data_IF_287018836815
#
_entry.id   IF_287018836815
#
_cell.length_a   1.000
_cell.length_b   1.000
_cell.length_c   1.000
_cell.angle_alpha   90.00
_cell.angle_beta   90.00
_cell.angle_gamma   90.00
#
_symmetry.space_group_name_H-M   'P 1'
#
loop_
_entity.id
_entity.type
_entity.pdbx_description
1 polymer ?
#
# COMPACT_ATOMS: atom_id res chain seq x y z
N UNK A 1 0.40 -18.43 3.13
CA UNK A 1 -0.36 -17.41 3.83
C UNK A 1 0.57 -16.81 5.10
N UNK A 2 0.98 -15.79 5.35
CA UNK A 2 1.49 -15.13 6.49
C UNK A 2 0.51 -15.48 7.95
N UNK A 3 0.63 -16.01 8.70
CA UNK A 3 0.06 -16.60 9.83
C UNK A 3 0.22 -15.19 11.06
N UNK A 4 -1.01 -14.14 10.92
CA UNK A 4 -1.08 -13.04 11.95
C UNK A 4 -1.16 -13.58 13.10
N UNK A 5 -0.33 -14.34 13.94
CA UNK A 5 -0.46 -14.53 15.35
C UNK A 5 0.07 -13.15 16.15
N UNK A 6 -0.77 -12.45 17.24
CA UNK A 6 0.05 -11.26 18.02
C UNK A 6 -0.45 -12.03 19.05
N UNK A 7 0.39 -11.95 20.56
CA UNK A 7 -0.07 -12.30 21.91
C UNK A 7 0.05 -10.67 22.76
N UNK A 8 -0.58 -10.49 23.48
CA UNK A 8 -0.60 -9.42 24.42
C UNK A 8 0.71 -9.72 24.92
N UNK A 9 1.28 -8.24 25.67
CA UNK A 9 2.46 -8.24 26.17
C UNK A 9 2.30 -7.92 28.15
N UNK A 10 2.62 -8.56 28.16
CA UNK A 10 2.53 -7.98 30.39
C UNK A 10 2.73 -6.63 30.22
N UNK A 11 1.73 -5.79 30.85
CA UNK A 11 1.59 -4.17 31.11
C UNK A 11 1.09 -3.41 29.78
N UNK A 12 0.81 -4.61 28.58
CA UNK A 12 0.64 -3.40 27.49
C UNK A 12 -1.02 -3.28 27.44
N UNK A 13 -1.48 -1.75 27.31
CA UNK A 13 -2.56 -1.36 27.01
C UNK A 13 -3.85 -1.85 25.83
N UNK A 14 -5.05 -2.20 25.70
CA UNK A 14 -5.54 -2.88 24.39
C UNK A 14 -5.12 -2.17 23.49
N UNK A 15 -5.23 -0.94 23.24
CA UNK A 15 -5.06 0.06 21.85
C UNK A 15 -3.25 -0.02 21.50
N UNK A 16 -3.16 -0.63 22.07
CA UNK A 16 -1.30 -0.71 21.06
C UNK A 16 -1.49 -2.10 20.76
N UNK A 17 -1.98 -3.33 21.44
CA UNK A 17 -2.00 -4.35 20.53
C UNK A 17 -3.05 -4.58 19.19
N UNK A 18 -3.86 -3.74 19.37
CA UNK A 18 -5.04 -3.20 18.34
C UNK A 18 -3.84 -2.44 17.07
N UNK A 19 -3.09 -1.42 17.52
CA UNK A 19 -2.35 -0.65 16.37
C UNK A 19 -1.47 -2.07 15.86
N UNK A 20 -0.66 -2.92 16.65
CA UNK A 20 0.33 -3.42 16.53
C UNK A 20 -0.08 -4.65 15.43
N UNK A 21 -1.35 -5.19 15.60
CA UNK A 21 -2.02 -6.28 14.85
C UNK A 21 -2.45 -5.11 13.49
N UNK A 22 -2.57 -4.11 13.36
CA UNK A 22 -3.41 -3.45 11.80
C UNK A 22 -1.83 -3.04 11.43
N UNK A 23 -1.26 -2.57 11.97
CA UNK A 23 0.17 -2.78 11.51
C UNK A 23 0.59 -3.67 10.41
N UNK A 24 0.67 -5.14 11.10
CA UNK A 24 1.45 -6.08 10.89
C UNK A 24 0.28 -6.47 9.23
N UNK A 25 -1.01 -6.57 9.93
CA UNK A 25 -2.28 -6.59 8.67
C UNK A 25 -1.92 -5.78 7.62
N UNK A 26 -1.64 -4.52 7.63
CA UNK A 26 -0.89 -4.15 6.38
C UNK A 26 -0.02 -3.99 5.90
N UNK A 27 1.40 -4.69 6.83
CA UNK A 27 2.84 -4.98 6.27
C UNK A 27 2.48 -6.24 5.77
N UNK A 28 1.71 -7.41 5.88
CA UNK A 28 1.61 -8.20 5.27
C UNK A 28 1.09 -8.16 3.45
N UNK A 29 0.39 -6.94 3.66
CA UNK A 29 -0.42 -7.26 2.52
C UNK A 29 -1.26 -7.78 1.98
N UNK A 30 -1.88 -8.75 2.93
CA UNK A 30 -3.13 -9.21 3.29
C UNK A 30 -4.58 -8.71 2.67
N UNK A 31 -4.53 -7.29 3.34
CA UNK A 31 -5.82 -6.26 2.60
C UNK A 31 -5.55 -6.06 1.18
N UNK A 32 -4.28 -5.80 0.61
CA UNK A 32 -3.60 -5.37 -0.73
C UNK A 32 -4.34 -6.45 -1.39
N UNK A 33 -4.41 -7.73 -1.46
CA UNK A 33 -4.50 -8.96 -2.06
C UNK A 33 -5.84 -9.63 -1.69
N UNK A 34 -6.27 -9.04 -0.77
CA UNK A 34 -7.85 -9.00 -0.76
C UNK A 34 -8.69 -8.31 -1.71
N UNK A 35 -7.94 -7.12 -1.36
CA UNK A 35 -8.60 -6.22 -2.28
C UNK A 35 -8.71 -6.18 -4.21
N UNK A 36 -7.16 -6.92 -4.25
CA UNK A 36 -6.73 -7.20 -5.80
C UNK A 36 -7.99 -8.46 -5.94
N UNK A 37 -8.39 -9.60 -5.00
CA UNK A 37 -8.91 -10.75 -5.62
C UNK A 37 -10.24 -10.88 -5.34
N UNK A 38 -10.62 -9.08 -4.83
CA UNK A 38 -12.34 -9.13 -4.77
C UNK A 38 -13.14 -9.03 -5.64
N UNK A 39 -12.29 -8.52 -6.92
CA UNK A 39 -12.88 -8.99 -8.58
C UNK A 39 -11.82 -9.73 -9.56
N UNK A 40 -12.81 -9.75 -10.28
CA UNK A 40 -12.32 -10.61 -11.76
C UNK A 40 -11.40 -9.18 -12.45
N UNK A 41 -10.25 -9.30 -12.88
CA UNK A 41 -9.17 -8.73 -13.86
C UNK A 41 -9.72 -9.26 -14.87
N UNK A 42 -9.92 -7.79 -15.63
CA UNK A 42 -9.97 -8.10 -17.15
C UNK A 42 -8.36 -7.91 -17.99
N UNK A 43 -8.45 -8.58 -19.30
CA UNK A 43 -6.66 -8.56 -20.17
C UNK A 43 -6.90 -7.36 -20.15
N UNK A 44 -5.77 -6.14 -19.91
CA UNK A 44 -5.59 -5.28 -20.68
C UNK A 44 -4.90 -4.76 -21.73
N UNK A 45 -5.29 -4.60 -22.98
CA UNK A 45 -4.99 -3.85 -24.44
C UNK A 45 -3.60 -3.39 -24.07
N UNK A 46 -3.05 -3.25 -25.41
CA UNK A 46 -1.19 -2.47 -25.27
C UNK A 46 -1.34 -1.15 -24.74
N UNK A 47 -2.75 -0.67 -25.68
CA UNK A 47 -2.67 1.00 -25.77
C UNK A 47 -2.81 1.22 -24.23
N UNK A 48 -3.33 0.53 -22.88
CA UNK A 48 -3.67 1.12 -21.93
C UNK A 48 -2.97 0.51 -20.70
N UNK A 49 -1.79 -0.11 -21.63
CA UNK A 49 -0.34 -0.63 -20.61
C UNK A 49 0.86 0.49 -20.52
N UNK A 50 0.64 0.91 -22.45
CA UNK A 50 1.51 2.33 -22.15
C UNK A 50 0.93 3.85 -21.58
N UNK A 51 -0.63 3.88 -21.48
CA UNK A 51 -0.99 5.10 -21.06
C UNK A 51 -0.71 4.85 -19.25
N UNK A 52 -0.66 3.64 -19.06
CA UNK A 52 -0.55 3.39 -17.46
C UNK A 52 1.11 3.84 -16.91
N UNK A 53 1.74 3.49 -18.08
CA UNK A 53 3.88 3.55 -18.13
C UNK A 53 4.22 5.07 -18.24
N UNK A 54 3.34 5.45 -18.76
CA UNK A 54 3.53 7.26 -19.35
C UNK A 54 3.08 8.16 -17.65
N UNK A 55 1.57 7.57 -17.50
CA UNK A 55 1.32 8.19 -16.16
C UNK A 55 2.14 8.16 -15.18
N UNK A 56 3.05 6.58 -14.69
CA UNK A 56 3.98 6.70 -13.47
C UNK A 56 5.00 7.19 -13.81
N UNK A 57 5.73 7.92 -15.02
CA UNK A 57 6.72 8.30 -15.26
C UNK A 57 6.60 9.89 -15.08
N UNK A 58 5.29 10.17 -15.53
CA UNK A 58 5.00 11.13 -15.20
C UNK A 58 4.90 12.10 -14.02
N UNK A 59 3.99 11.22 -12.95
CA UNK A 59 4.08 11.41 -11.50
C UNK A 59 5.32 11.10 -10.99
N UNK A 60 6.33 10.40 -11.38
CA UNK A 60 7.60 10.41 -10.80
C UNK A 60 8.37 11.92 -11.46
N UNK A 61 8.30 12.51 -12.27
CA UNK A 61 8.60 13.86 -12.81
C UNK A 61 7.94 14.79 -11.73
N UNK A 62 6.69 14.72 -11.63
CA UNK A 62 5.87 15.69 -10.60
C UNK A 62 6.25 15.60 -9.20
N UNK A 63 6.88 14.65 -8.89
CA UNK A 63 7.07 14.38 -7.39
C UNK A 63 8.47 15.17 -7.13
N UNK A 64 9.66 14.72 -8.52
CA UNK A 64 11.14 14.85 -8.44
C UNK A 64 10.78 16.46 -8.00
N UNK A 65 9.80 17.15 -9.12
CA UNK A 65 9.75 18.77 -8.99
C UNK A 65 9.18 19.31 -7.88
N UNK A 66 8.14 18.74 -7.62
CA UNK A 66 8.09 19.23 -5.84
C UNK A 66 9.14 19.15 -4.76
N UNK A 67 9.55 18.39 -4.75
CA UNK A 67 10.78 17.81 -4.04
C UNK A 67 11.80 18.92 -4.15
N UNK A 68 12.31 19.22 -5.00
CA UNK A 68 12.91 20.53 -5.86
C UNK A 68 12.81 22.05 -5.27
N UNK A 69 11.45 22.03 -5.28
CA UNK A 69 10.24 23.03 -4.97
C UNK A 69 10.33 23.26 -3.30
N UNK A 70 10.66 22.26 -2.23
CA UNK A 70 9.95 22.62 -1.32
C UNK A 70 8.91 22.01 -0.83
N UNK A 71 8.00 22.03 -2.23
CA UNK A 71 6.37 21.68 -1.90
C UNK A 71 5.77 20.50 -1.67
N UNK A 72 7.07 19.18 -1.69
CA UNK A 72 6.81 18.02 -1.12
C UNK A 72 6.36 17.83 0.37
N UNK A 73 5.02 17.60 0.38
CA UNK A 73 4.25 17.07 1.82
C UNK A 73 4.39 15.49 1.87
N UNK A 74 4.79 14.77 3.09
CA UNK A 74 4.67 13.81 2.98
C UNK A 74 3.35 13.16 3.09
#
# INVERSE_FOLDING_TARGET
MANINLKKKEGESSNSLLYRFSKKLVQSGIIKESKRRRYKERNVNKNKRRESALNRENKAKEVEKARKMGNFRF
#
